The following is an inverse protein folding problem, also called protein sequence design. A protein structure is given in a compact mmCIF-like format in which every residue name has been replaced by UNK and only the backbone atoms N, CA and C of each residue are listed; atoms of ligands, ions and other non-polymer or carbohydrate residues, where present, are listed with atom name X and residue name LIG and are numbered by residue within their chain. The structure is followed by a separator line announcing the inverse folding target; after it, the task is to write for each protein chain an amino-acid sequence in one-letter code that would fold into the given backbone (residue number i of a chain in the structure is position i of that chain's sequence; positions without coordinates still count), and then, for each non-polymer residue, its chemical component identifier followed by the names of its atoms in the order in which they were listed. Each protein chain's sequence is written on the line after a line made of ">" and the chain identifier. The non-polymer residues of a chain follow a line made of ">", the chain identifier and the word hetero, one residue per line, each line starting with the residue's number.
data_IF_684322435688
#
_entry.id   IF_684322435688
#
_cell.length_a   1.000
_cell.length_b   1.000
_cell.length_c   1.000
_cell.angle_alpha   90.00
_cell.angle_beta   90.00
_cell.angle_gamma   90.00
#
_symmetry.space_group_name_H-M   'P 1'
#
loop_
_entity.id
_entity.type
_entity.pdbx_description
1 polymer ?
#
# COMPACT_ATOMS: atom_id res chain seq x y z
N UNK A 1 -12.15 65.75 -15.07
CA UNK A 1 -10.87 65.16 -14.68
C UNK A 1 -11.17 64.94 -13.89
N UNK A 2 -11.87 63.62 -13.37
CA UNK A 2 -11.95 62.44 -11.68
C UNK A 2 -10.52 62.24 -11.28
N UNK A 3 -10.59 62.56 -9.90
CA UNK A 3 -9.61 61.97 -9.21
C UNK A 3 -9.48 60.79 -8.90
N UNK A 4 -8.54 60.12 -9.80
CA UNK A 4 -8.13 58.51 -8.89
C UNK A 4 -7.90 58.42 -7.97
N UNK A 5 -8.93 57.34 -7.13
CA UNK A 5 -8.61 57.55 -5.83
C UNK A 5 -7.61 56.40 -5.59
N UNK A 6 -6.47 56.08 -4.63
CA UNK A 6 -4.88 55.93 -4.43
C UNK A 6 -5.61 54.10 -4.22
N UNK A 7 -5.16 53.37 -4.55
CA UNK A 7 -5.58 51.66 -4.39
C UNK A 7 -4.90 50.91 -2.87
N UNK A 8 -6.21 51.26 -2.45
CA UNK A 8 -6.41 50.57 -1.02
C UNK A 8 -5.68 49.01 -0.66
N UNK A 9 -4.35 48.78 -1.35
CA UNK A 9 -3.97 47.16 -0.76
C UNK A 9 -3.19 47.35 0.26
N UNK A 10 -3.74 46.72 1.41
CA UNK A 10 -2.70 46.15 2.64
C UNK A 10 -2.42 45.01 2.56
N UNK A 11 -1.19 44.98 2.33
CA UNK A 11 -0.44 43.73 2.89
C UNK A 11 -0.30 43.00 3.76
N UNK A 12 -0.31 41.96 4.19
CA UNK A 12 -0.24 41.10 5.56
C UNK A 12 1.03 41.28 5.63
N UNK A 13 1.52 42.26 6.93
CA UNK A 13 3.38 42.57 7.30
C UNK A 13 3.57 41.74 7.90
N UNK A 14 2.40 40.96 9.49
CA UNK A 14 2.96 40.45 10.38
C UNK A 14 2.31 38.63 9.83
N UNK A 15 2.84 37.87 11.02
CA UNK A 15 2.61 36.49 10.88
C UNK A 15 2.21 35.45 9.62
N UNK A 16 2.81 35.96 8.48
CA UNK A 16 2.88 35.11 7.22
C UNK A 16 3.61 33.97 7.47
N UNK A 17 4.90 34.27 7.88
CA UNK A 17 5.67 33.01 8.20
C UNK A 17 4.99 31.66 9.22
N UNK A 18 4.30 32.38 10.06
CA UNK A 18 3.87 31.62 11.17
C UNK A 18 2.06 30.69 9.93
N UNK A 19 1.95 31.58 10.09
CA UNK A 19 0.32 31.02 9.48
C UNK A 19 1.10 30.04 7.93
N UNK A 20 1.89 30.38 7.58
CA UNK A 20 2.62 29.41 6.35
C UNK A 20 3.19 27.95 6.75
N UNK A 21 3.74 28.30 8.40
CA UNK A 21 4.07 27.07 8.65
C UNK A 21 3.34 26.25 9.20
N UNK A 22 1.89 26.96 9.93
CA UNK A 22 0.75 26.07 10.49
C UNK A 22 0.02 25.67 9.33
N UNK A 23 -0.04 26.27 8.49
CA UNK A 23 -0.41 25.36 6.99
C UNK A 23 0.36 24.02 6.75
N UNK A 24 1.42 24.16 6.91
CA UNK A 24 2.00 23.02 6.10
C UNK A 24 2.20 22.08 7.24
N UNK A 25 2.20 22.55 8.67
CA UNK A 25 2.03 21.55 9.68
C UNK A 25 0.67 20.71 9.97
N UNK A 26 -0.27 21.61 9.53
CA UNK A 26 -1.73 20.98 9.20
C UNK A 26 -1.52 19.64 7.54
N UNK A 27 -1.17 19.98 6.59
CA UNK A 27 -1.13 19.11 5.38
C UNK A 27 -0.24 18.12 5.68
N UNK A 28 0.91 18.55 6.16
CA UNK A 28 2.25 17.11 6.73
C UNK A 28 1.38 16.21 7.83
N UNK A 29 0.26 16.57 8.60
CA UNK A 29 0.23 15.94 9.49
C UNK A 29 -1.24 14.54 8.49
N UNK A 30 -1.37 15.15 8.10
CA UNK A 30 -2.94 14.56 6.94
C UNK A 30 -2.06 13.83 5.98
N UNK A 31 -1.28 13.90 5.69
CA UNK A 31 -0.34 12.79 4.87
C UNK A 31 0.08 11.75 5.64
N UNK A 32 0.85 12.44 6.50
CA UNK A 32 1.41 11.28 7.60
C UNK A 32 0.50 10.03 8.20
N UNK A 33 -0.79 10.29 8.30
CA UNK A 33 -2.14 9.52 8.80
C UNK A 33 -2.58 8.76 7.14
N UNK A 34 -2.69 9.88 6.40
CA UNK A 34 -2.48 8.74 4.76
C UNK A 34 -1.73 7.96 4.19
N UNK A 35 -0.77 8.29 4.52
CA UNK A 35 0.28 7.05 4.29
C UNK A 35 0.29 5.70 4.60
N UNK A 36 0.23 5.65 5.89
CA UNK A 36 -0.05 4.52 6.51
C UNK A 36 -1.33 3.55 5.54
N UNK A 37 -2.38 4.26 5.47
CA UNK A 37 -3.52 4.05 5.43
C UNK A 37 -3.60 3.32 3.99
N UNK A 38 -3.04 4.03 3.15
CA UNK A 38 -2.61 3.51 1.91
C UNK A 38 -1.74 2.62 1.36
N UNK A 39 -0.75 2.40 2.65
CA UNK A 39 -0.03 1.24 2.82
C UNK A 39 -0.49 -0.22 3.06
N UNK A 40 -1.19 0.02 4.09
CA UNK A 40 -2.53 -1.16 4.67
C UNK A 40 -3.19 -1.82 3.25
N UNK A 41 -4.11 -0.67 2.55
CA UNK A 41 -5.23 -0.96 2.18
C UNK A 41 -4.31 -1.62 0.68
N UNK A 42 -3.54 -0.77 0.16
CA UNK A 42 -3.15 -1.33 -1.21
C UNK A 42 -1.89 -2.55 -1.31
N UNK A 43 -1.26 -2.87 -0.12
CA UNK A 43 0.14 -3.55 -0.25
C UNK A 43 -0.52 -4.78 0.76
N UNK A 44 -0.77 -4.51 2.34
CA UNK A 44 -0.83 -5.43 3.30
C UNK A 44 -1.91 -6.42 3.01
N UNK A 45 -2.79 -5.35 2.82
CA UNK A 45 -4.70 -6.05 2.97
C UNK A 45 -4.76 -7.10 1.56
N UNK A 46 -3.93 -6.79 0.51
CA UNK A 46 -4.13 -7.60 -0.81
C UNK A 46 -3.16 -8.94 -0.44
N UNK A 47 -2.06 -8.93 -0.08
CA UNK A 47 -0.82 -9.68 -0.19
C UNK A 47 -1.91 -10.86 0.88
N UNK A 48 -2.87 -10.34 2.04
CA UNK A 48 -3.29 -11.47 3.03
C UNK A 48 -4.31 -12.35 2.51
N UNK A 49 -4.94 -11.53 1.36
CA UNK A 49 -6.23 -11.94 1.03
C UNK A 49 -5.37 -12.96 0.15
N UNK A 50 -4.63 -12.30 -0.65
CA UNK A 50 -3.90 -13.52 -1.73
C UNK A 50 -3.70 -15.06 -0.73
N UNK A 51 -2.95 -15.16 0.51
CA UNK A 51 -2.68 -16.13 1.24
C UNK A 51 -3.56 -17.00 1.34
N UNK A 52 -4.76 -15.53 2.08
CA UNK A 52 -5.99 -16.34 2.94
C UNK A 52 -6.67 -17.52 1.45
N UNK A 53 -6.93 -16.84 0.37
CA UNK A 53 -7.74 -18.02 -0.92
C UNK A 53 -7.00 -18.63 -1.27
N UNK A 54 -5.23 -18.64 -1.48
CA UNK A 54 -4.62 -20.17 -1.64
C UNK A 54 -4.76 -21.32 -0.90
N UNK A 55 -4.76 -20.72 0.45
CA UNK A 55 -4.75 -22.18 1.90
C UNK A 55 -6.21 -22.24 1.58
N UNK A 56 -7.42 -21.67 1.24
CA UNK A 56 -8.52 -22.27 1.88
C UNK A 56 -9.03 -23.23 0.45
N UNK A 57 -8.35 -23.70 -0.99
CA UNK A 57 -8.32 -24.97 -1.24
C UNK A 57 -7.36 -25.30 -1.72
N UNK A 58 -6.29 -25.25 -1.08
CA UNK A 58 -4.91 -26.06 -1.02
C UNK A 58 -5.01 -26.97 -0.50
N UNK A 59 -4.90 -28.20 -1.36
CA UNK A 59 -5.00 -29.68 -1.53
C UNK A 59 -3.13 -29.88 -1.34
N UNK A 60 -2.77 -30.24 0.11
CA UNK A 60 -1.29 -30.59 0.22
C UNK A 60 -0.43 -31.79 -0.55
N UNK A 61 -1.62 -32.80 -0.64
CA UNK A 61 -1.11 -33.99 -1.21
C UNK A 61 -1.49 -33.49 -3.23
N UNK A 62 -2.00 -33.30 -3.31
CA UNK A 62 -2.28 -33.00 -4.91
C UNK A 62 -0.84 -32.10 -5.34
N UNK A 63 -0.31 -30.83 -4.25
CA UNK A 63 1.00 -30.17 -4.67
C UNK A 63 1.72 -30.94 -4.47
N UNK A 64 2.04 -31.85 -3.68
CA UNK A 64 2.71 -33.04 -3.54
C UNK A 64 3.42 -33.77 -4.66
N UNK A 65 2.13 -34.77 -5.38
CA UNK A 65 1.82 -35.46 -6.36
C UNK A 65 2.34 -34.79 -7.82
N UNK A 66 2.08 -33.54 -7.75
CA UNK A 66 2.53 -33.03 -8.60
C UNK A 66 3.78 -32.22 -8.49
N UNK A 67 4.92 -31.92 -7.88
CA UNK A 67 6.05 -31.87 -7.56
C UNK A 67 6.67 -33.54 -7.59
N UNK A 68 6.67 -34.12 -7.09
CA UNK A 68 6.97 -35.70 -6.98
C UNK A 68 7.03 -36.06 -8.96
N UNK A 69 6.13 -36.14 -9.43
CA UNK A 69 5.79 -36.51 -10.63
C UNK A 69 6.12 -35.69 -11.60
N UNK A 70 6.44 -34.06 -11.39
CA UNK A 70 7.69 -33.30 -12.01
C UNK A 70 8.82 -33.52 -11.74
N UNK A 71 9.25 -34.23 -11.07
CA UNK A 71 11.06 -34.97 -10.72
C UNK A 71 11.62 -34.27 -9.89
N UNK A 72 10.69 -32.63 -8.98
CA UNK A 72 11.35 -31.67 -8.67
C UNK A 72 12.23 -32.48 -7.08
N UNK A 73 11.90 -33.60 -6.98
CA UNK A 73 11.71 -33.91 -5.38
C UNK A 73 12.65 -35.11 -5.49
N UNK A 74 14.74 -34.73 -4.89
CA UNK A 74 15.53 -35.94 -4.99
C UNK A 74 15.01 -36.84 -4.21
N UNK A 75 14.63 -36.54 -3.21
CA UNK A 75 14.25 -37.74 -2.10
C UNK A 75 13.01 -38.60 -2.80
N UNK A 76 12.52 -38.34 -3.58
CA UNK A 76 11.20 -38.89 -3.51
C UNK A 76 10.60 -39.11 -5.64
N UNK A 77 11.99 -39.71 -6.01
CA UNK A 77 11.55 -39.76 -7.67
C UNK A 77 10.33 -39.98 -7.87
N UNK A 78 9.68 -39.41 -9.31
CA UNK A 78 8.65 -39.49 -10.54
C UNK A 78 8.76 -41.08 -10.16
N UNK A 79 7.17 -41.41 -9.90
CA UNK A 79 6.57 -43.07 -10.00
C UNK A 79 7.30 -43.84 -8.67
N UNK A 80 7.73 -42.71 -7.20
CA UNK A 80 7.73 -43.36 -6.17
C UNK A 80 6.47 -43.51 -5.41
N UNK A 81 5.40 -42.34 -5.29
CA UNK A 81 4.14 -42.22 -5.38
C UNK A 81 3.12 -43.53 -5.07
N UNK A 82 2.54 -44.35 -4.11
CA UNK A 82 2.41 -45.81 -4.22
C UNK A 82 1.06 -45.80 -5.38
N UNK A 83 1.03 -46.57 -6.03
CA UNK A 83 0.37 -46.62 -7.24
C UNK A 83 -1.32 -47.46 -5.94
N UNK A 84 -1.76 -46.46 -6.62
CA UNK A 84 -3.54 -47.05 -6.58
C UNK A 84 -4.13 -47.47 -8.35
#
# INVERSE_FOLDING_TARGET
>A
MGLKSKPDFKFPMHDTHLHKSLRNLKVACVLALIAPVCLYVCHNAPRKAKYKTFYSQYDPMDAFERMMNGGYLSSCPPGSGGKK
#
